data_IF_939983624633
#
_entry.id   IF_939983624633
#
_cell.length_a   1.000
_cell.length_b   1.000
_cell.length_c   1.000
_cell.angle_alpha   90.00
_cell.angle_beta   90.00
_cell.angle_gamma   90.00
#
_symmetry.space_group_name_H-M   'P 1'
#
loop_
_entity.id
_entity.type
_entity.pdbx_description
1 polymer ?
#
# COMPACT_ATOMS: atom_id res chain seq x y z
N UNK A 1 7.76 -0.51 -0.09
CA UNK A 1 8.40 0.03 -1.29
C UNK A 1 9.83 0.79 -1.09
N UNK A 2 10.08 0.86 -0.21
CA UNK A 2 11.62 1.04 0.04
C UNK A 2 12.39 -0.27 0.31
N UNK A 3 11.64 -1.75 0.77
CA UNK A 3 12.66 -3.06 0.83
C UNK A 3 12.20 -3.19 -1.09
N UNK A 4 11.52 -2.98 -1.84
CA UNK A 4 11.42 -3.53 -2.83
C UNK A 4 12.34 -2.97 -3.73
N UNK A 5 12.40 -1.63 -3.55
CA UNK A 5 13.29 -0.64 -4.33
C UNK A 5 14.96 -1.05 -4.11
N UNK A 6 15.20 -1.18 -2.82
CA UNK A 6 16.07 -2.01 -2.58
C UNK A 6 16.57 -3.86 -2.75
N UNK A 7 15.62 -4.58 -2.64
CA UNK A 7 16.07 -5.80 -3.74
C UNK A 7 16.02 -6.65 -4.77
N UNK A 8 15.50 -4.56 -5.48
CA UNK A 8 15.85 -5.10 -6.99
C UNK A 8 16.97 -4.04 -7.57
N UNK A 9 17.62 -3.40 -6.56
CA UNK A 9 18.78 -2.55 -6.90
C UNK A 9 20.21 -3.46 -6.01
N UNK A 10 19.21 -3.73 -5.21
CA UNK A 10 20.66 -4.84 -4.14
C UNK A 10 20.50 -6.25 -4.04
N UNK A 11 21.07 -7.17 -4.60
CA UNK A 11 21.50 -8.73 -4.14
C UNK A 11 21.16 -8.80 -2.94
N UNK A 12 20.29 -9.96 -2.75
CA UNK A 12 19.60 -10.56 -1.69
C UNK A 12 20.55 -10.93 -0.44
N UNK A 13 21.63 -10.87 -0.68
CA UNK A 13 22.58 -11.37 0.18
C UNK A 13 23.30 -10.26 0.93
N UNK A 14 23.15 -8.90 0.91
CA UNK A 14 23.34 -8.18 1.51
C UNK A 14 23.26 -8.31 3.31
N UNK A 15 24.07 -8.44 4.12
CA UNK A 15 23.82 -8.77 5.57
C UNK A 15 24.24 -7.33 6.35
N UNK A 16 23.34 -6.17 5.57
CA UNK A 16 23.04 -5.42 6.25
C UNK A 16 22.43 -5.02 7.53
N UNK A 17 21.84 -4.73 8.42
CA UNK A 17 21.07 -4.79 9.84
C UNK A 17 20.22 -4.15 9.41
N UNK A 18 20.01 -3.30 8.21
CA UNK A 18 18.84 -2.26 7.71
C UNK A 18 17.75 -3.16 7.33
N UNK A 19 18.51 -4.38 6.26
CA UNK A 19 17.43 -5.37 5.57
C UNK A 19 16.69 -6.29 6.56
N UNK A 20 17.54 -6.60 7.73
CA UNK A 20 17.04 -7.40 8.66
C UNK A 20 15.88 -6.87 8.99
N UNK A 21 16.01 -5.86 9.75
CA UNK A 21 14.60 -5.09 10.25
C UNK A 21 13.82 -4.76 9.62
N UNK A 22 14.14 -4.40 8.31
CA UNK A 22 12.59 -4.22 7.55
C UNK A 22 11.95 -5.65 7.29
N UNK A 23 12.90 -6.50 6.76
CA UNK A 23 12.60 -7.78 6.75
C UNK A 23 11.44 -8.16 8.04
N UNK A 24 11.74 -8.03 9.31
CA UNK A 24 11.31 -8.28 9.96
C UNK A 24 9.68 -7.85 10.31
N UNK A 25 9.78 -6.55 10.07
CA UNK A 25 8.55 -5.54 9.81
C UNK A 25 7.80 -5.90 8.94
N UNK A 26 8.34 -5.96 7.64
CA UNK A 26 7.23 -6.71 6.75
C UNK A 26 7.26 -7.77 6.50
N UNK A 27 7.91 -9.11 6.70
CA UNK A 27 7.64 -9.68 6.63
C UNK A 27 6.33 -10.47 7.33
N UNK A 28 6.23 -10.31 8.53
CA UNK A 28 4.58 -10.44 8.77
C UNK A 28 3.26 -10.09 8.54
N UNK A 29 3.89 -8.50 7.86
CA UNK A 29 2.49 -8.40 7.64
C UNK A 29 2.11 -8.38 6.26
N UNK A 30 3.04 -9.41 5.14
CA UNK A 30 3.23 -9.88 4.19
C UNK A 30 2.43 -10.84 4.31
N UNK A 31 2.63 -11.51 5.20
CA UNK A 31 2.05 -13.14 6.06
C UNK A 31 0.62 -12.96 6.03
N UNK A 32 0.33 -12.07 6.98
CA UNK A 32 -1.29 -11.93 6.89
C UNK A 32 -1.98 -11.12 5.53
N UNK A 33 -1.48 -10.47 4.64
CA UNK A 33 -1.80 -10.49 3.31
C UNK A 33 -2.11 -11.52 2.73
N UNK A 34 -0.91 -12.50 2.60
CA UNK A 34 -1.20 -13.59 1.37
C UNK A 34 -2.38 -14.11 1.90
N UNK A 35 -3.35 -13.98 3.27
CA UNK A 35 -4.59 -14.64 3.21
C UNK A 35 -5.48 -14.03 2.22
N UNK A 36 -5.83 -12.58 2.25
CA UNK A 36 -6.52 -11.39 1.03
C UNK A 36 -5.74 -11.39 -0.62
N UNK A 37 -4.44 -11.78 -0.08
CA UNK A 37 -3.27 -12.00 -1.85
C UNK A 37 -3.70 -13.46 -2.12
N UNK A 38 -4.14 -13.17 -3.83
CA UNK A 38 -4.75 -14.13 -4.88
C UNK A 38 -3.40 -14.69 -4.92
N UNK A 39 -3.72 -16.48 -5.53
CA UNK A 39 -2.00 -17.37 -5.26
C UNK A 39 -1.18 -16.86 -6.74
N UNK A 40 -2.08 -15.98 -7.53
CA UNK A 40 -1.34 -15.85 -8.99
C UNK A 40 -0.12 -14.73 -8.83
N UNK A 41 0.06 -13.79 -7.14
CA UNK A 41 1.04 -13.56 -7.33
C UNK A 41 2.28 -13.80 -6.94
N UNK A 42 3.07 -12.83 -7.60
CA UNK A 42 5.20 -13.15 -7.78
C UNK A 42 4.98 -12.96 -6.26
N UNK A 43 5.65 -13.85 -5.07
CA UNK A 43 6.30 -13.30 -4.15
C UNK A 43 7.39 -12.21 -3.82
N UNK A 44 8.12 -12.08 -4.77
CA UNK A 44 9.00 -10.70 -4.97
C UNK A 44 7.75 -9.32 -5.34
N UNK A 45 6.87 -9.16 -5.46
CA UNK A 45 6.06 -8.05 -5.65
C UNK A 45 4.77 -8.24 -4.19
N UNK A 46 5.22 -8.73 -3.54
CA UNK A 46 4.25 -9.13 -2.58
C UNK A 46 4.46 -7.78 -1.33
N UNK A 47 5.99 -7.05 -1.73
CA UNK A 47 5.62 -5.87 -0.53
C UNK A 47 4.94 -4.45 -1.28
N UNK A 48 4.89 -4.50 -2.93
CA UNK A 48 4.20 -3.97 -3.45
C UNK A 48 2.54 -3.95 -3.24
N UNK A 49 2.14 -5.06 -3.17
CA UNK A 49 0.54 -5.20 -2.99
C UNK A 49 0.18 -5.16 -1.35
N UNK A 50 1.30 -5.19 -0.28
CA UNK A 50 1.16 -4.71 1.04
C UNK A 50 1.10 -3.35 1.04
N UNK A 51 2.00 -2.62 -0.18
CA UNK A 51 1.68 -0.97 -0.07
C UNK A 51 0.16 -0.50 -0.27
N UNK A 52 -0.11 -1.07 -1.92
CA UNK A 52 -2.00 -0.93 -2.15
C UNK A 52 -2.53 -1.32 -0.83
N UNK A 53 -2.49 -2.52 -0.66
CA UNK A 53 -3.15 -2.53 1.07
C UNK A 53 -3.19 -1.48 2.00
N UNK A 54 -2.19 -0.80 2.42
CA UNK A 54 -2.28 -0.01 3.08
C UNK A 54 -2.83 1.51 2.42
N UNK A 55 -2.43 1.52 1.29
CA UNK A 55 -3.28 2.55 0.43
C UNK A 55 -4.79 2.73 0.67
N UNK A 56 -5.40 1.31 0.72
CA UNK A 56 -6.77 1.46 0.59
C UNK A 56 -7.03 1.44 1.91
N UNK A 57 -6.43 0.71 3.61
CA UNK A 57 -6.74 1.04 4.05
C UNK A 57 -6.86 2.34 4.20
N UNK A 58 -5.41 3.30 4.28
CA UNK A 58 -5.20 4.77 4.72
C UNK A 58 -6.45 5.44 4.27
N UNK A 59 -7.08 5.26 2.81
CA UNK A 59 -8.17 6.36 1.98
C UNK A 59 -9.26 5.89 1.96
N UNK A 60 -9.85 4.55 2.70
CA UNK A 60 -10.81 3.99 2.60
C UNK A 60 -11.57 3.72 4.09
N UNK A 61 -10.51 2.79 5.07
CA UNK A 61 -10.65 2.26 5.99
C UNK A 61 -10.56 3.40 7.10
N UNK A 62 -9.50 4.22 7.25
CA UNK A 62 -8.69 5.01 8.25
C UNK A 62 -10.01 6.17 8.35
N UNK A 63 -10.68 6.96 7.32
CA UNK A 63 -11.86 8.03 7.50
C UNK A 63 -12.97 7.56 8.12
N UNK A 64 -13.67 6.23 7.41
CA UNK A 64 -14.73 5.49 7.79
C UNK A 64 -14.54 5.10 9.07
N UNK A 65 -12.96 4.97 9.94
CA UNK A 65 -13.11 4.36 11.36
C UNK A 65 -13.20 5.88 12.25
N UNK A 66 -12.62 6.87 11.85
CA UNK A 66 -12.29 8.35 12.12
C UNK A 66 -13.64 8.88 12.82
N UNK A 67 -14.58 8.50 11.70
CA UNK A 67 -16.39 8.96 11.91
C UNK A 67 -16.20 9.86 10.84
N UNK A 68 -15.54 9.92 9.48
CA UNK A 68 -15.82 10.85 8.57
C UNK A 68 -17.56 10.37 8.15
N UNK A 69 -18.54 10.84 7.77
CA UNK A 69 -19.81 10.29 7.54
C UNK A 69 -19.86 11.01 5.67
N UNK A 70 -19.35 9.65 5.35
CA UNK A 70 -19.42 9.54 3.87
C UNK A 70 -20.48 9.43 3.22
N UNK A 71 -21.06 10.60 2.70
CA UNK A 71 -22.56 10.32 2.09
C UNK A 71 -22.64 10.24 0.81
N UNK A 72 -21.20 9.69 0.43
CA UNK A 72 -21.47 9.28 -1.13
C UNK A 72 -19.82 8.98 -1.48
N UNK A 73 -19.68 8.15 -2.60
CA UNK A 73 -18.31 7.84 -3.54
C UNK A 73 -17.88 8.78 -3.79
N UNK A 74 -18.27 10.46 -4.09
CA UNK A 74 -17.39 11.68 -4.36
C UNK A 74 -16.72 11.90 -3.14
N UNK A 75 -17.19 11.72 -1.61
CA UNK A 75 -16.50 12.15 -0.67
C UNK A 75 -15.48 11.21 0.20
N UNK A 76 -15.11 10.18 -0.49
CA UNK A 76 -13.73 8.71 -0.33
C UNK A 76 -12.98 10.05 -1.04
N UNK A 77 -11.54 10.28 -0.13
CA UNK A 77 -10.13 11.06 0.19
C UNK A 77 -9.80 11.13 -1.20
N UNK A 78 -9.86 9.53 -2.02
CA UNK A 78 -8.85 9.94 -3.39
C UNK A 78 -10.21 10.36 -4.24
N UNK A 79 -11.24 9.92 -4.24
CA UNK A 79 -12.46 10.63 -5.55
C UNK A 79 -12.12 12.00 -5.50
N UNK A 80 -12.43 12.54 -4.21
CA UNK A 80 -12.22 14.08 -4.18
C UNK A 80 -11.64 14.63 -4.72
N UNK A 81 -10.14 14.04 -4.69
CA UNK A 81 -8.71 14.83 -5.21
C UNK A 81 -8.73 14.77 -6.64
N UNK A 82 -9.19 13.26 -7.03
CA UNK A 82 -9.30 13.32 -8.37
C UNK A 82 -10.70 14.39 -9.26
N UNK A 83 -11.45 14.20 -8.34
CA UNK A 83 -12.86 14.96 -8.93
C UNK A 83 -11.97 16.47 -9.08
N UNK A 84 -11.80 17.15 -8.16
CA UNK A 84 -11.16 18.44 -7.72
C UNK A 84 -9.79 18.79 -8.90
N UNK A 85 -8.73 18.07 -9.04
CA UNK A 85 -8.06 18.36 -10.40
C UNK A 85 -8.64 18.42 -11.29
N UNK A 86 -9.62 17.17 -11.57
CA UNK A 86 -10.51 17.14 -12.78
C UNK A 86 -11.49 19.07 -13.37
N UNK A 87 -11.82 19.01 -11.69
CA UNK A 87 -12.36 20.41 -12.13
C UNK A 87 -11.78 21.62 -12.35
N UNK A 88 -10.60 21.79 -11.62
CA UNK A 88 -9.22 22.86 -12.10
C UNK A 88 -9.07 23.00 -13.46
N UNK A 89 -9.08 21.90 -14.25
CA UNK A 89 -8.13 21.18 -14.91
C UNK A 89 -8.91 20.24 -16.39
N UNK A 90 -10.27 20.31 -16.57
CA UNK A 90 -10.45 19.08 -17.38
C UNK A 90 -11.14 20.56 -18.52
N UNK A 91 -11.65 19.55 -19.54
CA UNK A 91 -11.75 20.66 -20.48
C UNK A 91 -13.39 21.16 -20.63
#
# INVERSE_FOLDING_TARGET
>A
VLRFLLSMVIQEDSRMPVMRFLNGLVMPLVRVIRFFTPRWVIDRLAPVYLAFWLLILRYYVVPLAVGYDVNGFSDMSIEHLLISVWIDYGP
#
